data_IF_191462372771
#
_entry.id   IF_191462372771
#
_cell.length_a   1.000
_cell.length_b   1.000
_cell.length_c   1.000
_cell.angle_alpha   90.00
_cell.angle_beta   90.00
_cell.angle_gamma   90.00
#
_symmetry.space_group_name_H-M   'P 1'
#
loop_
_entity.id
_entity.type
_entity.pdbx_description
1 polymer ?
#
# COMPACT_ATOMS: atom_id res chain seq x y z
N UNK A 1 62.47 24.68 -54.17
CA UNK A 1 62.12 23.64 -53.70
C UNK A 1 60.25 24.04 -53.25
N UNK A 2 59.54 23.91 -54.07
CA UNK A 2 57.82 24.34 -53.37
C UNK A 2 57.23 22.61 -53.51
N UNK A 3 57.63 21.80 -53.98
CA UNK A 3 57.08 20.57 -54.34
C UNK A 3 57.44 19.99 -52.72
N UNK A 4 58.52 19.76 -52.07
CA UNK A 4 58.30 19.30 -50.91
C UNK A 4 57.48 19.91 -49.89
N UNK A 5 56.91 20.90 -49.72
CA UNK A 5 56.80 21.89 -48.54
C UNK A 5 55.51 20.98 -48.80
N UNK A 6 54.79 21.05 -49.93
CA UNK A 6 53.04 20.91 -50.51
C UNK A 6 52.99 18.99 -50.45
N UNK A 7 54.25 18.64 -50.36
CA UNK A 7 53.96 16.93 -50.04
C UNK A 7 53.71 16.54 -48.69
N UNK A 8 54.68 17.50 -47.90
CA UNK A 8 54.47 17.54 -46.14
C UNK A 8 53.37 17.87 -45.70
N UNK A 9 52.87 19.13 -46.05
CA UNK A 9 51.24 19.68 -45.70
C UNK A 9 50.47 18.36 -46.04
N UNK A 10 50.44 17.35 -47.00
CA UNK A 10 49.50 16.35 -47.03
C UNK A 10 49.73 15.31 -46.70
N UNK A 11 51.33 14.87 -46.20
CA UNK A 11 51.60 14.42 -44.81
C UNK A 11 51.05 14.59 -43.43
N UNK A 12 51.35 15.50 -43.42
CA UNK A 12 51.21 16.36 -41.70
C UNK A 12 49.02 16.10 -41.70
N UNK A 13 48.16 16.35 -42.73
CA UNK A 13 47.03 15.95 -42.81
C UNK A 13 46.41 14.61 -42.53
N UNK A 14 47.14 13.91 -42.90
CA UNK A 14 46.97 12.43 -42.92
C UNK A 14 47.27 11.97 -41.93
N UNK A 15 48.55 12.27 -41.52
CA UNK A 15 48.80 12.43 -40.05
C UNK A 15 47.75 12.38 -38.76
N UNK A 16 47.21 13.49 -38.81
CA UNK A 16 46.06 14.52 -38.42
C UNK A 16 44.92 13.43 -38.48
N UNK A 17 44.44 12.89 -39.41
CA UNK A 17 43.09 12.08 -40.08
C UNK A 17 43.30 10.83 -39.37
N UNK A 18 44.28 9.79 -39.14
CA UNK A 18 45.29 9.05 -38.19
C UNK A 18 45.13 9.01 -37.22
N UNK A 19 45.42 10.39 -36.31
CA UNK A 19 45.65 10.54 -35.11
C UNK A 19 43.80 10.05 -34.33
N UNK A 20 43.36 11.28 -35.48
CA UNK A 20 41.37 11.25 -34.92
C UNK A 20 40.87 9.86 -35.34
N UNK A 21 40.95 9.02 -36.50
CA UNK A 21 40.50 7.56 -36.46
C UNK A 21 40.82 6.87 -35.36
N UNK A 22 42.29 7.08 -35.03
CA UNK A 22 42.42 6.02 -34.03
C UNK A 22 41.77 6.45 -32.28
N UNK A 23 41.82 7.48 -32.33
CA UNK A 23 40.69 8.35 -30.80
C UNK A 23 39.77 8.03 -30.95
N UNK A 24 38.92 7.77 -32.06
CA UNK A 24 37.71 7.36 -32.66
C UNK A 24 37.45 5.99 -32.29
N UNK A 25 38.42 5.19 -32.84
CA UNK A 25 38.75 3.49 -32.48
C UNK A 25 38.86 3.50 -31.22
N UNK A 26 39.39 4.04 -30.15
CA UNK A 26 39.66 3.47 -29.22
C UNK A 26 38.28 4.17 -27.92
N UNK A 27 37.64 5.10 -28.31
CA UNK A 27 36.51 5.92 -28.16
C UNK A 27 35.20 4.64 -28.36
N UNK A 28 35.11 4.31 -29.35
CA UNK A 28 33.96 3.06 -29.58
C UNK A 28 34.27 1.36 -28.94
N UNK A 29 35.75 1.39 -28.71
CA UNK A 29 36.26 0.23 -27.97
C UNK A 29 35.71 0.58 -26.71
N UNK A 30 35.61 1.10 -25.98
CA UNK A 30 35.13 1.85 -24.60
C UNK A 30 33.57 1.73 -24.31
N UNK A 31 33.01 2.50 -25.64
CA UNK A 31 31.73 1.82 -25.74
C UNK A 31 31.00 0.52 -25.80
N UNK A 32 31.58 -0.18 -26.34
CA UNK A 32 31.26 -1.65 -26.71
C UNK A 32 31.63 -2.35 -25.38
N UNK A 33 32.53 -2.18 -24.79
CA UNK A 33 32.94 -2.67 -23.15
C UNK A 33 31.60 -2.09 -22.44
N UNK A 34 31.48 -1.09 -22.58
CA UNK A 34 29.80 -0.19 -21.66
C UNK A 34 28.75 -1.47 -21.82
N UNK A 35 28.96 -1.58 -22.97
CA UNK A 35 27.70 -2.31 -23.72
C UNK A 35 27.41 -3.73 -23.61
N UNK A 36 28.85 -4.24 -23.75
CA UNK A 36 28.49 -6.02 -23.01
C UNK A 36 28.04 -5.23 -21.10
N UNK A 37 28.78 -4.50 -20.25
CA UNK A 37 28.71 -4.55 -19.21
C UNK A 37 26.74 -4.50 -18.89
N UNK A 38 26.30 -3.71 -19.46
CA UNK A 38 24.99 -3.49 -19.71
C UNK A 38 24.48 -4.22 -19.76
N UNK A 39 24.09 -5.58 -20.83
CA UNK A 39 23.74 -6.80 -21.70
C UNK A 39 24.19 -7.80 -20.51
N UNK A 40 25.06 -7.79 -19.80
CA UNK A 40 25.64 -8.66 -18.63
C UNK A 40 24.26 -8.38 -17.62
N UNK A 41 24.44 -7.14 -17.23
CA UNK A 41 23.24 -6.85 -16.32
C UNK A 41 21.59 -6.82 -16.09
N UNK A 42 21.53 -6.72 -17.92
CA UNK A 42 19.89 -7.11 -18.43
C UNK A 42 19.98 -8.89 -17.72
N UNK A 43 20.99 -9.24 -18.19
CA UNK A 43 20.79 -11.33 -18.27
C UNK A 43 20.42 -11.21 -16.62
N UNK A 44 21.29 -10.84 -15.86
CA UNK A 44 21.01 -10.96 -14.38
C UNK A 44 19.62 -10.43 -14.15
N UNK A 45 19.51 -9.12 -14.72
CA UNK A 45 17.81 -8.64 -14.48
C UNK A 45 16.55 -10.01 -15.19
N UNK A 46 16.98 -10.62 -16.32
CA UNK A 46 16.19 -11.60 -17.14
C UNK A 46 16.03 -12.87 -15.92
N UNK A 47 17.06 -13.02 -15.55
CA UNK A 47 17.50 -14.41 -14.22
C UNK A 47 16.58 -14.20 -13.02
N UNK A 48 16.63 -13.08 -12.71
CA UNK A 48 15.85 -12.50 -11.21
C UNK A 48 14.15 -12.42 -11.89
N UNK A 49 13.79 -12.18 -13.14
CA UNK A 49 12.02 -12.00 -13.11
C UNK A 49 12.17 -13.62 -13.26
N UNK A 50 12.86 -14.11 -13.94
CA UNK A 50 12.13 -15.66 -14.19
C UNK A 50 12.22 -16.45 -12.67
N UNK A 51 13.25 -16.06 -11.57
CA UNK A 51 13.27 -16.45 -10.74
C UNK A 51 11.83 -16.02 -9.92
N UNK A 52 11.26 -14.30 -10.06
CA UNK A 52 10.46 -14.05 -9.41
C UNK A 52 8.75 -14.68 -10.12
N UNK A 53 9.04 -15.16 -11.37
CA UNK A 53 7.88 -16.07 -12.12
C UNK A 53 7.65 -17.12 -11.47
N UNK A 54 8.89 -17.75 -11.02
CA UNK A 54 8.53 -19.25 -10.92
C UNK A 54 8.54 -19.26 -8.91
N UNK A 55 8.27 -18.12 -8.22
CA UNK A 55 8.00 -17.74 -6.85
C UNK A 55 6.49 -17.74 -6.99
N UNK A 56 6.18 -16.79 -8.58
CA UNK A 56 4.45 -16.68 -8.47
C UNK A 56 3.80 -17.47 -8.90
N UNK A 57 4.35 -18.21 -10.19
CA UNK A 57 3.45 -19.55 -10.29
C UNK A 57 3.27 -20.36 -9.27
N UNK A 58 4.14 -20.67 -7.95
CA UNK A 58 4.16 -21.40 -6.93
C UNK A 58 3.05 -20.62 -5.72
N UNK A 59 3.19 -19.33 -5.62
CA UNK A 59 1.79 -18.69 -5.34
C UNK A 59 0.69 -18.72 -5.81
N UNK A 60 0.44 -19.00 -6.94
CA UNK A 60 -0.82 -19.64 -7.99
C UNK A 60 -1.24 -20.52 -7.71
N UNK A 61 -0.61 -21.36 -7.50
CA UNK A 61 -0.66 -23.39 -7.00
C UNK A 61 -1.31 -23.03 -5.64
N UNK A 62 -1.12 -22.09 -4.92
CA UNK A 62 -1.93 -22.32 -3.61
C UNK A 62 -3.40 -21.60 -3.93
N UNK A 63 -4.61 -21.95 -3.78
CA UNK A 63 -5.74 -21.04 -4.45
C UNK A 63 -5.99 -20.07 -4.11
N UNK A 64 -5.17 -18.88 -3.97
CA UNK A 64 -5.98 -17.39 -3.60
C UNK A 64 -6.80 -17.49 -4.86
N UNK A 65 -7.74 -17.62 -4.73
CA UNK A 65 -8.95 -17.15 -5.22
C UNK A 65 -9.10 -15.65 -5.62
N UNK A 66 -8.81 -15.35 -7.15
CA UNK A 66 -9.09 -13.76 -7.54
C UNK A 66 -7.58 -13.09 -7.28
N UNK A 67 -6.87 -13.30 -7.70
CA UNK A 67 -5.71 -12.33 -8.28
C UNK A 67 -6.43 -11.59 -9.27
N UNK A 68 -6.49 -10.44 -9.33
CA UNK A 68 -6.86 -9.67 -10.14
C UNK A 68 -5.86 -8.97 -11.15
N UNK A 69 -5.13 -8.92 -11.93
CA UNK A 69 -3.67 -8.25 -13.02
C UNK A 69 -4.01 -7.03 -12.72
N UNK A 70 -3.76 -5.94 -12.14
CA UNK A 70 -3.50 -4.40 -11.88
C UNK A 70 -2.03 -4.05 -12.42
N UNK A 71 -2.76 -3.94 -13.96
CA UNK A 71 -1.51 -2.67 -14.59
C UNK A 71 -1.49 -1.19 -14.88
N UNK A 72 -1.22 -0.97 -13.50
CA UNK A 72 -0.80 0.35 -13.55
C UNK A 72 -1.71 1.32 -12.44
N UNK A 73 -0.81 2.29 -12.03
CA UNK A 73 -1.41 3.14 -11.39
C UNK A 73 -2.38 3.99 -10.07
N UNK A 74 -1.53 4.13 -9.12
CA UNK A 74 -2.18 5.37 -8.22
C UNK A 74 -3.73 5.53 -8.17
N UNK A 75 -4.03 4.82 -6.83
CA UNK A 75 -4.64 4.61 -5.30
C UNK A 75 -5.63 2.97 -5.56
N UNK A 76 -6.11 3.24 -4.70
CA UNK A 76 -6.95 1.85 -3.59
C UNK A 76 -7.91 1.97 -5.38
N UNK A 77 -7.81 0.35 -5.67
CA UNK A 77 -8.86 0.08 -6.73
C UNK A 77 -10.25 -0.45 -6.69
N UNK A 78 -10.65 -0.54 -5.45
CA UNK A 78 -12.03 -0.98 -5.85
C UNK A 78 -12.49 -0.93 -4.05
N UNK A 79 -13.78 0.18 -3.83
CA UNK A 79 -14.23 0.58 -2.49
C UNK A 79 -15.61 -0.55 -2.19
N UNK A 80 -14.99 -1.69 -1.15
CA UNK A 80 -16.58 -3.11 -1.13
C UNK A 80 -16.68 -2.01 -0.16
N UNK A 81 -18.42 -2.28 0.24
CA UNK A 81 -19.16 -1.90 1.25
C UNK A 81 -19.20 -3.17 2.12
N UNK A 82 -19.06 -3.66 2.93
CA UNK A 82 -19.21 -5.06 4.18
C UNK A 82 -20.47 -4.50 4.71
N UNK A 83 -21.83 -6.09 4.71
CA UNK A 83 -22.91 -5.81 5.26
C UNK A 83 -22.94 -6.10 6.64
N UNK A 84 -21.60 -6.71 7.17
CA UNK A 84 -21.60 -7.27 8.29
C UNK A 84 -20.21 -7.23 8.66
N UNK A 85 -20.12 -7.44 9.93
CA UNK A 85 -18.96 -7.15 10.83
C UNK A 85 -17.41 -8.16 10.85
N UNK A 86 -18.23 -9.27 10.60
CA UNK A 86 -17.40 -10.46 10.60
C UNK A 86 -16.47 -10.91 9.23
N UNK A 87 -17.17 -10.31 8.04
CA UNK A 87 -16.95 -10.07 6.81
C UNK A 87 -15.79 -8.66 6.70
N UNK A 88 -15.73 -7.67 7.40
CA UNK A 88 -15.36 -6.60 7.11
C UNK A 88 -14.06 -6.96 7.99
N UNK A 89 -14.26 -7.79 9.48
CA UNK A 89 -13.14 -8.33 10.02
C UNK A 89 -11.81 -8.77 9.53
N UNK A 90 -12.94 -10.00 9.00
CA UNK A 90 -12.34 -10.85 8.18
C UNK A 90 -11.45 -10.39 7.13
N UNK A 91 -12.06 -9.64 6.27
CA UNK A 91 -10.93 -9.13 4.97
C UNK A 91 -10.46 -7.67 5.34
N UNK A 92 -10.33 -7.15 6.74
CA UNK A 92 -9.55 -6.13 6.95
C UNK A 92 -8.13 -6.56 7.89
N UNK A 93 -8.05 -8.06 7.96
CA UNK A 93 -6.86 -8.71 8.64
C UNK A 93 -5.57 -8.33 7.75
N UNK A 94 -4.56 -7.52 8.39
CA UNK A 94 -3.08 -7.41 7.42
C UNK A 94 -3.64 -5.65 7.07
N UNK A 95 -4.31 -4.70 7.76
CA UNK A 95 -4.53 -3.46 6.48
C UNK A 95 -3.83 -2.66 7.07
N UNK A 96 -3.39 -2.01 6.07
CA UNK A 96 -2.00 -0.70 6.15
C UNK A 96 -2.56 0.19 7.12
N UNK A 97 -3.90 0.74 6.92
CA UNK A 97 -4.55 1.67 8.07
C UNK A 97 -6.14 1.09 8.15
N UNK A 98 -6.62 1.22 9.20
CA UNK A 98 -7.80 1.83 9.72
C UNK A 98 -8.32 2.84 10.26
N UNK A 99 -9.81 3.77 9.49
CA UNK A 99 -10.15 4.83 10.16
C UNK A 99 -11.41 4.45 10.50
N UNK A 100 -12.02 5.39 11.31
CA UNK A 100 -13.16 5.33 11.73
C UNK A 100 -14.19 6.45 12.19
N UNK A 101 -15.42 7.03 12.11
CA UNK A 101 -15.76 8.10 12.04
C UNK A 101 -17.35 7.74 12.71
N UNK A 102 -17.86 8.50 13.46
CA UNK A 102 -19.49 8.25 13.99
C UNK A 102 -20.11 9.94 12.89
N UNK A 103 -20.96 8.93 12.46
CA UNK A 103 -21.75 9.71 11.50
C UNK A 103 -23.32 9.70 12.08
N UNK A 104 -23.84 10.39 13.00
CA UNK A 104 -24.94 10.40 13.68
C UNK A 104 -25.06 9.39 14.98
N UNK A 105 -25.79 8.69 14.25
CA UNK A 105 -26.38 6.70 15.14
C UNK A 105 -24.95 5.50 14.57
N UNK A 106 -24.25 6.22 13.98
CA UNK A 106 -23.68 5.15 12.96
C UNK A 106 -22.39 5.38 13.00
N UNK A 107 -21.47 3.96 13.34
CA UNK A 107 -19.88 3.91 13.45
C UNK A 107 -19.92 3.77 11.45
N UNK A 108 -19.07 4.56 10.85
CA UNK A 108 -18.51 3.95 9.81
C UNK A 108 -16.92 3.53 9.97
N UNK A 109 -16.29 2.47 9.63
CA UNK A 109 -14.89 2.06 9.78
C UNK A 109 -14.90 1.42 8.46
N UNK A 110 -13.45 1.95 8.14
CA UNK A 110 -12.61 1.67 6.80
C UNK A 110 -11.34 1.20 7.04
N UNK A 111 -11.38 0.20 6.25
CA UNK A 111 -9.88 -0.65 5.98
C UNK A 111 -9.26 -0.39 4.72
N UNK A 112 -7.97 0.22 4.41
CA UNK A 112 -7.25 0.38 3.45
C UNK A 112 -6.60 -0.65 3.40
N UNK A 113 -6.16 -1.42 2.05
CA UNK A 113 -5.37 -2.29 2.23
C UNK A 113 -4.31 -2.16 0.96
N UNK A 114 -3.72 -2.96 0.60
CA UNK A 114 -3.00 -2.43 -0.85
C UNK A 114 -4.11 -2.07 -1.95
N UNK A 115 -5.10 -2.89 -2.31
CA UNK A 115 -5.89 -2.84 -3.07
C UNK A 115 -7.13 -2.56 -3.29
N UNK A 116 -8.10 -2.77 -1.87
CA UNK A 116 -9.09 -2.26 -1.89
C UNK A 116 -9.43 -1.37 -0.30
N UNK A 117 -10.21 -0.18 -0.67
CA UNK A 117 -11.18 0.33 0.77
C UNK A 117 -12.20 -0.86 1.23
N UNK A 118 -11.92 -1.38 2.40
CA UNK A 118 -13.61 -1.71 2.65
C UNK A 118 -13.88 -1.03 3.54
N UNK A 119 -15.53 -1.15 3.53
CA UNK A 119 -15.98 0.14 4.84
C UNK A 119 -17.10 -0.70 4.97
N UNK A 120 -17.45 -0.66 6.78
CA UNK A 120 -18.53 -1.03 7.17
C UNK A 120 -18.94 -0.09 8.00
N UNK A 121 -20.54 0.28 7.45
CA UNK A 121 -21.68 0.88 8.24
C UNK A 121 -22.35 0.09 9.13
N UNK A 122 -22.57 0.43 10.59
CA UNK A 122 -23.47 -0.03 11.42
C UNK A 122 -23.27 0.59 12.64
N UNK A 123 -25.22 0.32 12.90
CA UNK A 123 -25.53 1.38 14.42
C UNK A 123 -24.40 1.17 15.52
N UNK A 124 -23.98 2.21 16.22
CA UNK A 124 -23.30 2.40 17.31
C UNK A 124 -23.62 1.05 18.16
N UNK A 125 -25.08 1.29 18.83
CA UNK A 125 -25.70 -0.05 19.73
C UNK A 125 -25.20 -1.43 18.92
N UNK A 126 -25.68 -1.32 17.98
CA UNK A 126 -25.42 -2.85 17.13
C UNK A 126 -24.06 -3.33 17.28
N UNK A 127 -23.15 -2.59 17.23
CA UNK A 127 -21.91 -2.30 17.04
C UNK A 127 -21.38 -3.00 18.78
N UNK A 128 -21.90 -2.16 19.19
CA UNK A 128 -21.68 -2.17 20.84
C UNK A 128 -22.19 -3.45 21.53
N UNK A 129 -23.28 -3.81 20.93
CA UNK A 129 -23.88 -5.10 21.08
C UNK A 129 -23.15 -6.52 20.73
N UNK A 130 -22.37 -6.22 19.48
CA UNK A 130 -21.18 -7.17 19.41
C UNK A 130 -20.33 -7.09 19.99
N UNK A 131 -19.83 -6.07 20.51
CA UNK A 131 -19.03 -5.72 21.50
C UNK A 131 -18.67 -6.37 23.11
N UNK A 132 -20.25 -6.47 23.59
CA UNK A 132 -20.80 -6.71 24.73
C UNK A 132 -20.30 -8.01 25.12
N UNK A 133 -20.34 -8.88 23.84
CA UNK A 133 -20.12 -10.29 23.71
C UNK A 133 -18.63 -10.85 23.81
N UNK A 134 -17.69 -9.76 23.39
CA UNK A 134 -16.30 -9.98 23.59
C UNK A 134 -15.42 -9.47 24.56
N UNK A 135 -15.72 -8.55 25.35
CA UNK A 135 -15.79 -7.88 26.95
C UNK A 135 -16.67 -7.72 27.80
N UNK A 136 -17.30 -8.13 29.05
CA UNK A 136 -18.10 -7.49 29.65
C UNK A 136 -17.19 -6.19 30.75
N UNK A 137 -16.86 -5.33 30.21
CA UNK A 137 -16.29 -3.96 31.00
C UNK A 137 -16.56 -2.81 30.87
N UNK A 138 -17.80 -2.80 29.64
CA UNK A 138 -18.43 -1.18 29.09
C UNK A 138 -19.65 -1.06 30.46
N UNK A 139 -20.37 -1.99 30.69
CA UNK A 139 -21.62 -1.21 31.56
C UNK A 139 -20.73 -0.93 32.80
N UNK A 140 -20.02 -1.44 33.32
CA UNK A 140 -19.51 -0.34 34.66
C UNK A 140 -18.25 0.49 34.71
N UNK A 141 -18.08 0.81 33.60
CA UNK A 141 -17.75 2.29 33.47
C UNK A 141 -18.60 3.29 32.62
N UNK A 142 -19.43 3.00 31.99
CA UNK A 142 -20.30 4.00 31.85
C UNK A 142 -21.38 4.41 32.88
N UNK A 143 -22.14 3.53 33.80
CA UNK A 143 -22.27 3.62 34.63
C UNK A 143 -21.82 4.17 35.59
N UNK A 144 -20.49 4.18 35.88
CA UNK A 144 -19.52 5.15 36.71
C UNK A 144 -19.41 6.57 36.50
N UNK A 145 -19.63 7.07 35.07
CA UNK A 145 -19.77 8.46 35.38
C UNK A 145 -21.17 8.83 34.70
N UNK A 146 -22.08 8.19 35.49
CA UNK A 146 -23.86 8.66 35.28
C UNK A 146 -23.82 8.00 36.89
N UNK A 147 -23.55 8.86 37.79
CA UNK A 147 -24.47 8.81 39.34
C UNK A 147 -25.58 7.92 39.05
N UNK A 148 -26.40 7.12 39.83
CA UNK A 148 -27.12 5.91 40.03
C UNK A 148 -28.95 6.55 39.87
N UNK A 149 -29.07 6.59 38.66
CA UNK A 149 -30.54 6.39 38.04
C UNK A 149 -30.80 5.53 37.77
N UNK A 150 -32.19 4.54 38.07
CA UNK A 150 -32.79 3.61 37.61
C UNK A 150 -33.40 3.32 36.16
N UNK A 151 -32.92 2.83 35.66
CA UNK A 151 -33.75 2.30 34.32
C UNK A 151 -35.28 2.49 34.28
N UNK A 152 -35.60 3.42 33.47
CA UNK A 152 -36.54 3.72 32.84
C UNK A 152 -36.44 4.03 31.42
N UNK A 153 -36.55 2.95 30.68
CA UNK A 153 -36.66 3.62 29.19
C UNK A 153 -37.85 4.41 28.75
N UNK A 154 -37.30 5.72 28.14
CA UNK A 154 -37.94 6.67 27.32
C UNK A 154 -37.42 7.13 26.63
N UNK A 155 -37.65 7.62 25.19
CA UNK A 155 -37.43 7.88 24.10
C UNK A 155 -36.91 9.44 24.07
N UNK A 156 -35.35 9.49 25.07
CA UNK A 156 -34.69 10.97 24.77
C UNK A 156 -33.76 10.82 23.82
N UNK A 157 -33.14 11.25 22.83
CA UNK A 157 -31.68 10.86 22.29
C UNK A 157 -30.73 11.76 23.34
N UNK A 158 -29.97 10.08 23.95
CA UNK A 158 -28.62 10.27 23.90
C UNK A 158 -27.60 10.32 22.72
N UNK A 159 -26.70 11.69 22.88
CA UNK A 159 -25.90 10.80 21.68
C UNK A 159 -24.87 10.63 22.50
N UNK A 160 -24.49 8.73 22.42
CA UNK A 160 -23.84 7.52 22.99
C UNK A 160 -22.34 8.34 22.54
N UNK A 161 -21.44 9.16 23.28
CA UNK A 161 -19.99 9.39 23.31
C UNK A 161 -19.61 9.16 23.17
N UNK A 162 -19.32 7.62 22.28
CA UNK A 162 -18.52 6.63 23.11
C UNK A 162 -16.97 7.06 22.70
N UNK A 163 -16.38 7.13 23.55
CA UNK A 163 -15.15 7.42 23.50
C UNK A 163 -13.95 6.59 22.65
N UNK A 164 -13.31 7.69 22.06
CA UNK A 164 -12.50 7.09 20.48
C UNK A 164 -11.53 6.74 20.57
N UNK A 165 -10.79 6.61 21.90
CA UNK A 165 -9.75 5.57 22.47
C UNK A 165 -10.52 4.19 22.62
N UNK A 166 -11.88 3.84 23.36
CA UNK A 166 -12.18 3.00 23.66
C UNK A 166 -12.63 2.14 21.99
N UNK A 167 -12.96 2.66 21.19
CA UNK A 167 -13.35 2.20 19.76
C UNK A 167 -11.75 1.64 19.08
N UNK A 168 -10.80 2.69 19.08
CA UNK A 168 -9.70 2.27 18.84
C UNK A 168 -8.68 0.92 19.30
N UNK A 169 -8.95 1.30 20.74
CA UNK A 169 -8.65 0.21 21.42
C UNK A 169 -9.56 -1.19 21.18
N UNK A 170 -10.88 -1.19 20.89
CA UNK A 170 -11.19 -2.60 20.14
C UNK A 170 -10.82 -2.98 18.69
N UNK A 171 -10.95 -1.99 17.40
CA UNK A 171 -9.89 -2.19 16.83
C UNK A 171 -8.84 -2.87 16.54
N UNK A 172 -7.77 -2.25 17.56
CA UNK A 172 -6.78 -3.01 17.20
C UNK A 172 -6.92 -3.93 18.00
N UNK A 173 -7.72 -4.80 19.23
CA UNK A 173 -7.99 -6.31 19.77
C UNK A 173 -8.26 -7.22 18.52
N UNK A 174 -9.11 -6.75 17.78
CA UNK A 174 -10.25 -7.39 16.43
C UNK A 174 -9.29 -7.55 15.52
N UNK A 175 -8.89 -6.52 14.59
CA UNK A 175 -8.08 -6.98 13.49
C UNK A 175 -6.68 -6.89 13.80
N UNK A 176 -6.35 -6.99 15.10
CA UNK A 176 -4.58 -7.43 15.10
C UNK A 176 -3.84 -6.64 14.64
N UNK A 177 -3.73 -4.98 15.17
CA UNK A 177 -3.38 -4.35 14.47
C UNK A 177 -2.65 -3.12 15.28
N UNK A 178 -1.62 -2.29 15.11
CA UNK A 178 -1.05 -1.53 15.89
C UNK A 178 -2.03 -0.45 15.79
N UNK A 179 -2.32 0.34 17.13
CA UNK A 179 -3.11 1.88 17.91
C UNK A 179 -2.83 2.73 16.92
N UNK A 180 -1.63 2.54 16.42
CA UNK A 180 -0.72 3.93 15.58
C UNK A 180 -1.24 3.86 13.94
N UNK A 181 -1.90 2.49 14.04
CA UNK A 181 -2.55 2.56 12.50
C UNK A 181 -3.96 2.93 12.20
N UNK A 182 -4.73 3.18 13.44
CA UNK A 182 -6.18 3.45 13.43
C UNK A 182 -6.06 4.92 14.22
N UNK A 183 -6.25 5.46 13.05
CA UNK A 183 -7.11 6.69 12.91
C UNK A 183 -8.26 6.86 13.28
N UNK A 184 -8.69 7.90 14.29
CA UNK A 184 -10.26 8.59 14.07
C UNK A 184 -10.48 9.58 12.82
N UNK A 185 -11.16 9.57 11.64
CA UNK A 185 -11.81 10.26 10.67
C UNK A 185 -12.09 9.65 9.60
N UNK A 186 -12.03 10.00 8.40
CA UNK A 186 -12.83 9.02 7.04
C UNK A 186 -11.22 8.50 6.24
N UNK A 187 -11.10 8.00 5.63
CA UNK A 187 -10.88 7.90 3.81
C UNK A 187 -11.33 9.34 3.62
N UNK A 188 -10.75 10.24 2.31
CA UNK A 188 -11.48 11.15 1.67
C UNK A 188 -11.20 10.39 0.38
N UNK A 189 -12.22 9.88 -0.68
CA UNK A 189 -12.12 9.59 -2.10
C UNK A 189 -13.10 10.22 -2.94
#
# INVERSE_FOLDING_TARGET
>A
MPAYSRFKGKIDVLDLIIAVLRDHEEALSDLVERFEEISGKMTILDENINLLGLILERLGELRVKDIVKASGINGPLTRIECNDWETFRSSSQGALIVTFEFSGEEVIVSSVTDLFIFTYSGGILEFMGSLSKAKVNWRERACKSMGDIPLQMEDDSYEATVDPEFLRSFLSSELGMPKEKIIHGRVLH
#
